data_IF_000075477244
#
_entry.id   IF_000075477244
#
_cell.length_a   1.000
_cell.length_b   1.000
_cell.length_c   1.000
_cell.angle_alpha   90.00
_cell.angle_beta   90.00
_cell.angle_gamma   90.00
#
_symmetry.space_group_name_H-M   'P 1'
#
loop_
_entity.id
_entity.type
_entity.pdbx_description
1 polymer ?
#
# COMPACT_ATOMS: atom_id res chain seq x y z
N UNK A 1 10.30 -26.16 3.91
CA UNK A 1 11.16 -25.12 3.38
C UNK A 1 10.79 -23.75 2.81
N UNK A 2 10.96 -22.94 3.52
CA UNK A 2 10.67 -21.71 3.18
C UNK A 2 10.50 -21.43 1.66
N UNK A 3 9.42 -21.10 0.96
CA UNK A 3 9.40 -20.87 -0.84
C UNK A 3 10.01 -19.29 -1.22
N UNK A 4 10.85 -19.26 -1.52
CA UNK A 4 11.83 -18.21 -1.80
C UNK A 4 12.06 -18.19 -3.41
N UNK A 5 11.05 -17.52 -4.11
CA UNK A 5 11.07 -17.97 -6.13
C UNK A 5 11.83 -16.55 -6.63
N UNK A 6 12.55 -15.48 -5.64
CA UNK A 6 13.20 -14.63 -6.07
C UNK A 6 14.44 -14.73 -5.30
N UNK A 7 15.08 -15.55 -4.53
CA UNK A 7 16.41 -16.09 -4.05
C UNK A 7 17.01 -15.86 -5.45
N UNK A 8 18.06 -15.23 -4.99
CA UNK A 8 19.42 -14.77 -5.76
C UNK A 8 18.96 -13.41 -6.48
N UNK A 9 17.74 -12.74 -6.76
CA UNK A 9 17.67 -11.90 -7.58
C UNK A 9 17.90 -10.85 -6.73
N UNK A 10 18.79 -9.42 -7.30
CA UNK A 10 19.15 -8.44 -6.48
C UNK A 10 18.02 -7.34 -7.42
N UNK A 11 17.44 -6.56 -6.71
CA UNK A 11 16.71 -5.19 -6.98
C UNK A 11 17.53 -4.44 -6.17
N UNK A 12 17.53 -2.82 -6.83
CA UNK A 12 17.78 -1.90 -6.40
C UNK A 12 17.22 -0.96 -6.43
N UNK A 13 16.51 -0.19 -5.66
CA UNK A 13 14.96 0.76 -5.43
C UNK A 13 15.94 2.28 -4.87
N UNK A 14 15.52 2.87 -6.01
CA UNK A 14 15.61 4.43 -6.25
C UNK A 14 14.19 5.40 -5.63
N UNK A 15 13.42 4.56 -4.24
CA UNK A 15 12.62 5.02 -4.44
C UNK A 15 12.15 5.40 -3.00
N UNK A 16 11.35 6.67 -2.48
CA UNK A 16 10.71 6.96 -1.78
C UNK A 16 9.07 7.23 -1.44
N UNK A 17 8.52 7.39 -0.08
CA UNK A 17 7.59 7.26 0.25
C UNK A 17 6.70 5.77 0.41
N UNK A 18 5.86 5.87 -0.51
CA UNK A 18 4.95 4.62 -0.67
C UNK A 18 5.33 3.40 -2.04
N UNK A 19 5.11 4.14 -3.02
CA UNK A 19 4.65 3.17 -4.58
C UNK A 19 5.73 2.14 -4.56
N UNK A 20 7.11 2.76 -4.57
CA UNK A 20 8.41 2.15 -4.97
C UNK A 20 9.06 1.17 -3.64
N UNK A 21 8.90 1.53 -2.47
CA UNK A 21 9.33 1.07 -1.03
C UNK A 21 7.75 -0.19 -0.65
N UNK A 22 6.46 -0.12 -1.23
CA UNK A 22 5.89 -1.51 -1.24
C UNK A 22 6.15 -1.75 -2.08
N UNK A 23 6.21 -1.45 -3.64
CA UNK A 23 6.63 -2.90 -4.61
C UNK A 23 8.00 -3.78 -3.96
N UNK A 24 9.11 -3.14 -3.66
CA UNK A 24 10.24 -3.74 -3.32
C UNK A 24 10.09 -4.60 -2.19
N UNK A 25 9.30 -3.91 -0.87
CA UNK A 25 8.55 -4.67 0.40
C UNK A 25 8.23 -6.09 -0.69
N UNK A 26 7.58 -6.16 -1.43
CA UNK A 26 7.01 -7.54 -1.70
C UNK A 26 7.80 -8.28 -2.49
N UNK A 27 8.52 -7.73 -2.96
CA UNK A 27 9.48 -8.70 -3.81
C UNK A 27 10.90 -8.95 -2.53
N UNK A 28 10.73 -8.50 -1.92
CA UNK A 28 11.89 -9.05 -0.04
C UNK A 28 10.98 -10.04 0.31
N UNK A 29 9.74 -9.74 0.42
CA UNK A 29 8.99 -10.77 0.63
C UNK A 29 8.79 -12.31 0.31
N UNK A 30 9.09 -12.53 -1.39
CA UNK A 30 9.24 -13.44 -2.05
C UNK A 30 10.74 -13.83 -1.97
N UNK A 31 11.43 -13.23 -1.56
CA UNK A 31 13.17 -13.73 -1.17
C UNK A 31 14.16 -13.20 -2.07
N UNK A 32 14.01 -11.62 -2.84
CA UNK A 32 14.97 -10.87 -3.55
C UNK A 32 15.57 -9.92 -2.83
N UNK A 33 16.94 -9.91 -3.05
CA UNK A 33 18.23 -9.07 -1.93
C UNK A 33 17.02 -7.54 -3.02
N UNK A 34 17.10 -6.76 -1.64
CA UNK A 34 16.29 -5.39 -1.76
C UNK A 34 17.64 -4.86 -1.71
N UNK A 35 18.33 -3.62 -1.74
CA UNK A 35 18.87 -2.63 -1.63
C UNK A 35 18.87 -1.37 -1.95
N UNK A 36 18.03 -0.67 -1.11
CA UNK A 36 17.46 0.90 -1.05
C UNK A 36 18.43 1.61 -1.43
N UNK A 37 18.70 2.53 -2.32
CA UNK A 37 19.83 3.55 -2.28
C UNK A 37 19.13 5.09 -2.06
N UNK A 38 19.70 5.23 -1.39
CA UNK A 38 18.76 6.61 -0.62
C UNK A 38 20.17 7.59 -0.43
N UNK A 39 19.51 9.22 -0.61
CA UNK A 39 20.75 10.48 -0.83
C UNK A 39 20.97 10.47 0.35
N UNK A 40 22.13 10.78 0.87
CA UNK A 40 22.80 11.15 2.33
C UNK A 40 21.89 12.01 3.67
N UNK A 41 21.11 11.88 3.07
CA UNK A 41 19.69 12.61 3.83
C UNK A 41 18.94 11.89 4.12
N UNK A 42 18.59 10.49 3.61
CA UNK A 42 18.14 9.54 3.69
C UNK A 42 16.52 9.49 3.28
N UNK A 43 15.77 8.49 3.05
CA UNK A 43 14.30 8.49 3.02
C UNK A 43 13.06 9.48 3.79
N UNK A 44 12.83 10.28 3.16
CA UNK A 44 11.52 11.70 3.70
C UNK A 44 10.95 10.76 5.08
N UNK A 45 10.56 9.42 4.52
CA UNK A 45 9.54 9.01 5.80
C UNK A 45 10.93 8.49 6.78
N UNK A 46 11.97 8.32 6.74
CA UNK A 46 12.65 8.45 8.10
C UNK A 46 12.50 9.54 9.06
N UNK A 47 11.63 10.24 8.75
CA UNK A 47 12.18 11.75 9.44
C UNK A 47 10.20 12.11 9.14
N UNK A 48 9.68 11.58 8.53
CA UNK A 48 7.99 12.08 8.52
C UNK A 48 7.42 12.28 9.50
N UNK A 49 7.32 11.99 10.48
CA UNK A 49 6.45 12.22 12.34
C UNK A 49 7.32 12.65 13.24
N UNK A 50 6.95 13.90 14.28
CA UNK A 50 7.62 14.61 14.73
C UNK A 50 8.16 13.68 15.76
N UNK A 51 8.75 13.04 16.15
CA UNK A 51 9.75 12.35 17.36
C UNK A 51 10.08 10.97 16.77
N UNK A 52 10.06 10.66 14.94
CA UNK A 52 10.62 9.38 14.79
C UNK A 52 9.70 8.74 13.72
N UNK A 53 10.69 7.63 13.04
CA UNK A 53 10.14 7.48 11.77
C UNK A 53 8.83 6.76 11.67
N UNK A 54 8.18 7.22 10.12
CA UNK A 54 6.83 7.10 10.02
C UNK A 54 6.59 5.62 9.99
N UNK A 55 4.97 5.47 10.07
CA UNK A 55 4.52 3.73 9.96
C UNK A 55 5.22 3.53 8.91
N UNK A 56 5.07 4.09 8.11
CA UNK A 56 5.40 4.14 5.79
C UNK A 56 7.01 3.35 6.00
N UNK A 57 7.72 4.23 6.91
CA UNK A 57 9.27 3.96 7.09
C UNK A 57 9.01 2.08 7.40
N UNK A 58 8.92 2.14 8.78
CA UNK A 58 8.85 0.90 9.71
C UNK A 58 8.21 -0.15 8.53
N UNK A 59 6.68 0.01 7.47
CA UNK A 59 5.90 -1.23 7.11
C UNK A 59 6.34 -1.54 6.14
N UNK A 60 7.23 -0.87 5.14
CA UNK A 60 7.91 -1.04 3.94
C UNK A 60 9.38 -1.00 3.65
N UNK A 61 9.93 -0.88 4.59
CA UNK A 61 11.79 -1.25 4.31
C UNK A 61 12.19 -1.79 5.47
N UNK A 62 12.04 -2.83 5.78
CA UNK A 62 11.74 -3.44 7.17
C UNK A 62 12.23 -4.65 5.49
N UNK A 63 13.66 -5.63 5.88
CA UNK A 63 14.53 -6.70 5.29
C UNK A 63 15.18 -6.10 3.81
N UNK A 64 15.38 -4.73 3.90
CA UNK A 64 16.18 -4.03 3.32
C UNK A 64 17.76 -3.56 3.27
N UNK A 65 18.24 -3.97 2.51
CA UNK A 65 19.93 -3.25 3.04
C UNK A 65 19.94 -1.67 2.41
N UNK A 66 20.37 -0.32 3.68
CA UNK A 66 20.23 0.42 3.01
C UNK A 66 21.65 0.99 2.18
N UNK A 67 21.77 1.80 1.61
CA UNK A 67 23.20 2.04 1.21
C UNK A 67 23.40 3.84 0.78
N UNK A 68 23.25 4.41 1.30
CA UNK A 68 23.71 6.41 1.29
C UNK A 68 24.50 6.88 0.36
N UNK A 69 23.90 7.39 -0.91
CA UNK A 69 25.45 7.62 -2.17
C UNK A 69 24.60 8.88 -2.56
N UNK A 70 25.43 9.93 -2.76
CA UNK A 70 25.42 11.27 -2.93
C UNK A 70 25.15 10.99 -5.01
N UNK A 71 24.53 10.72 -5.86
CA UNK A 71 23.99 10.57 -7.06
C UNK A 71 24.45 11.32 -7.94
N UNK A 72 24.47 12.91 -7.02
CA UNK A 72 24.92 14.53 -7.49
C UNK A 72 26.79 14.40 -7.89
N UNK A 73 27.41 13.43 -7.10
CA UNK A 73 28.73 13.33 -7.55
C UNK A 73 29.12 12.50 -8.38
N UNK A 74 30.58 12.79 -9.39
CA UNK A 74 30.42 11.87 -9.99
C UNK A 74 31.26 10.50 -9.31
N UNK A 75 31.53 10.60 -8.22
CA UNK A 75 32.20 9.21 -7.45
C UNK A 75 30.97 8.69 -6.96
N UNK A 76 30.38 9.15 -6.40
CA UNK A 76 28.82 8.33 -6.15
C UNK A 76 27.83 8.02 -7.46
N UNK A 77 28.10 8.57 -8.04
CA UNK A 77 27.61 8.10 -9.41
C UNK A 77 28.01 7.02 -9.91
N UNK A 78 29.35 7.08 -9.82
CA UNK A 78 30.40 5.44 -10.25
C UNK A 78 29.98 4.60 -9.79
N UNK A 79 29.56 5.16 -8.42
CA UNK A 79 29.67 3.55 -7.08
C UNK A 79 28.14 3.27 -7.64
N UNK A 80 27.04 4.06 -7.96
CA UNK A 80 25.83 3.21 -8.26
C UNK A 80 25.67 2.65 -9.58
N UNK A 81 26.71 2.93 -10.67
CA UNK A 81 26.61 2.44 -11.67
C UNK A 81 27.55 0.95 -12.00
N UNK A 82 27.71 1.04 -10.83
CA UNK A 82 28.79 -0.50 -10.42
C UNK A 82 27.91 -1.44 -9.94
N UNK A 83 27.12 -0.92 -9.01
CA UNK A 83 25.81 -1.30 -8.19
C UNK A 83 24.52 -1.65 -9.38
N UNK A 84 24.59 -1.00 -10.42
CA UNK A 84 23.74 -1.38 -11.49
C UNK A 84 23.70 -2.68 -12.03
N UNK A 85 25.32 -2.53 -12.68
CA UNK A 85 25.88 -3.37 -13.49
C UNK A 85 25.15 -5.27 -12.96
N UNK A 86 25.31 -5.29 -11.55
CA UNK A 86 25.05 -6.66 -10.36
C UNK A 86 23.44 -6.70 -10.68
N UNK A 87 22.86 -6.07 -11.10
CA UNK A 87 21.02 -6.00 -10.51
C UNK A 87 20.45 -6.67 -12.02
N UNK A 88 19.40 -7.35 -10.99
CA UNK A 88 18.10 -7.76 -12.16
C UNK A 88 16.86 -6.87 -12.37
N UNK A 89 17.26 -6.11 -11.38
CA UNK A 89 15.89 -5.01 -11.21
C UNK A 89 16.41 -3.62 -10.70
N UNK A 90 16.28 -2.31 -11.37
CA UNK A 90 16.05 -1.34 -10.92
C UNK A 90 14.43 -0.61 -10.75
N UNK A 91 13.76 -0.62 -9.79
CA UNK A 91 12.57 0.37 -9.35
C UNK A 91 12.86 1.83 -9.11
N UNK A 92 12.18 2.80 -9.12
CA UNK A 92 12.01 3.60 -8.86
C UNK A 92 10.71 4.26 -8.84
N UNK A 93 10.85 5.46 -8.31
CA UNK A 93 9.47 6.53 -8.37
C UNK A 93 9.78 8.29 -8.25
N UNK A 94 10.91 8.19 -8.84
CA UNK A 94 11.92 9.94 -8.91
C UNK A 94 10.85 10.61 -10.29
N UNK A 95 10.69 11.77 -9.86
CA UNK A 95 9.73 12.52 -11.03
C UNK A 95 10.45 12.24 -12.05
N UNK A 96 10.37 12.01 -13.77
CA UNK A 96 10.86 12.43 -14.87
C UNK A 96 12.37 13.31 -14.82
N UNK A 97 12.03 14.24 -14.57
CA UNK A 97 12.89 15.29 -14.78
C UNK A 97 14.36 15.17 -13.62
N UNK A 98 14.08 14.61 -12.52
CA UNK A 98 14.97 13.79 -11.44
C UNK A 98 15.54 12.57 -12.22
N UNK A 99 14.94 11.80 -12.94
CA UNK A 99 15.44 10.55 -12.71
C UNK A 99 16.71 11.39 -14.10
N UNK A 100 15.69 11.81 -15.16
CA UNK A 100 16.99 12.25 -16.25
C UNK A 100 18.10 13.16 -15.73
N UNK A 101 18.11 14.50 -14.52
CA UNK A 101 18.79 14.82 -14.12
C UNK A 101 20.32 13.90 -13.60
N UNK A 102 19.72 12.66 -12.99
CA UNK A 102 20.44 12.08 -12.08
C UNK A 102 21.19 11.08 -12.74
N UNK A 103 20.76 10.90 -14.57
CA UNK A 103 21.47 9.95 -15.40
C UNK A 103 20.96 8.62 -15.06
N UNK A 104 19.39 8.47 -14.29
CA UNK A 104 18.99 7.06 -14.46
C UNK A 104 17.93 6.90 -14.79
N UNK A 105 17.65 7.46 -16.13
CA UNK A 105 16.81 7.11 -17.28
C UNK A 105 16.56 6.01 -17.64
N UNK A 106 15.75 4.90 -18.60
CA UNK A 106 16.13 3.92 -18.94
C UNK A 106 17.03 3.55 -19.97
N UNK A 107 17.58 4.27 -21.02
CA UNK A 107 18.58 4.14 -21.62
C UNK A 107 19.89 4.36 -21.24
N UNK A 108 19.94 5.51 -20.37
CA UNK A 108 21.39 5.31 -19.33
C UNK A 108 21.61 3.82 -18.42
N UNK A 109 20.26 3.41 -17.84
CA UNK A 109 20.77 2.03 -17.12
C UNK A 109 21.05 1.19 -18.44
N UNK A 110 20.05 1.02 -18.83
CA UNK A 110 19.75 -0.31 -20.17
C UNK A 110 21.97 -0.11 -20.57
N UNK A 111 22.04 1.51 -20.82
CA UNK A 111 23.45 0.98 -20.89
C UNK A 111 24.82 0.82 -20.61
N UNK A 112 24.58 0.58 -19.39
CA UNK A 112 25.11 -0.03 -18.04
C UNK A 112 24.83 -1.33 -17.89
N UNK A 113 23.67 -2.28 -17.98
CA UNK A 113 23.03 -3.54 -18.01
C UNK A 113 21.79 -3.29 -19.05
N UNK A 114 22.07 -4.10 -19.74
CA UNK A 114 21.08 -4.18 -21.18
C UNK A 114 20.16 -5.32 -20.21
N UNK A 115 20.39 -5.93 -19.56
CA UNK A 115 19.61 -7.04 -19.18
C UNK A 115 18.66 -6.90 -17.91
N UNK A 116 18.94 -5.75 -17.27
CA UNK A 116 18.28 -5.38 -15.83
C UNK A 116 16.77 -5.09 -16.79
N UNK A 117 15.58 -5.19 -15.48
CA UNK A 117 14.24 -4.87 -16.26
C UNK A 117 14.19 -3.84 -15.39
N UNK A 118 13.99 -2.27 -15.88
CA UNK A 118 13.58 -0.97 -15.21
C UNK A 118 12.35 -0.85 -15.39
N UNK A 119 11.84 -0.26 -13.96
CA UNK A 119 10.73 -0.31 -13.54
C UNK A 119 10.37 1.14 -13.02
N UNK A 120 9.97 2.39 -13.39
CA UNK A 120 9.32 3.27 -13.08
C UNK A 120 8.12 3.35 -12.93
N UNK A 121 7.56 4.19 -11.54
CA UNK A 121 6.27 4.29 -10.76
C UNK A 121 5.99 5.71 -11.11
N UNK A 122 4.60 6.10 -12.21
CA UNK A 122 5.32 7.47 -11.94
C UNK A 122 3.86 8.18 -11.92
N UNK A 123 3.66 9.38 -11.88
CA UNK A 123 2.09 10.12 -11.90
C UNK A 123 1.29 9.58 -12.49
N UNK A 124 1.54 10.11 -14.18
CA UNK A 124 1.03 9.93 -15.28
C UNK A 124 2.01 8.52 -16.28
N UNK A 125 1.90 7.92 -17.00
CA UNK A 125 2.45 7.24 -18.07
C UNK A 125 2.39 7.70 -19.53
N UNK A 126 2.99 7.84 -19.98
CA UNK A 126 3.17 8.62 -21.85
C UNK A 126 1.89 8.91 -22.11
N UNK A 127 1.62 9.91 -22.31
CA UNK A 127 0.69 10.89 -22.51
C UNK A 127 0.64 12.68 -22.44
N UNK A 128 -0.32 13.12 -22.35
CA UNK A 128 -0.54 14.85 -22.29
C UNK A 128 -0.05 15.19 -20.55
N UNK A 129 0.20 14.35 -20.04
CA UNK A 129 0.35 14.73 -18.49
C UNK A 129 1.66 14.10 -17.81
N UNK A 130 2.69 13.69 -18.96
CA UNK A 130 3.55 12.57 -18.49
C UNK A 130 4.59 13.23 -18.12
N UNK A 131 4.92 14.28 -17.87
CA UNK A 131 5.68 15.18 -16.93
C UNK A 131 5.00 15.65 -15.97
N UNK A 132 3.86 15.96 -15.58
CA UNK A 132 2.92 16.38 -14.68
C UNK A 132 3.59 15.83 -13.39
N UNK A 133 3.53 16.40 -12.47
CA UNK A 133 3.49 15.85 -10.87
C UNK A 133 2.26 15.57 -10.26
N UNK A 134 2.29 14.10 -10.13
CA UNK A 134 1.20 13.38 -9.16
C UNK A 134 1.68 12.43 -8.24
N UNK A 135 0.79 12.55 -7.00
CA UNK A 135 1.16 11.79 -6.16
C UNK A 135 -0.22 11.02 -5.56
N UNK A 136 -0.37 9.93 -4.78
CA UNK A 136 -1.68 9.59 -4.09
C UNK A 136 -2.62 10.09 -4.32
N UNK A 137 -2.77 11.19 -3.66
CA UNK A 137 -4.46 12.36 -3.38
C UNK A 137 -4.27 12.83 -5.03
N UNK A 138 -3.53 13.23 -6.04
CA UNK A 138 -3.93 13.91 -7.18
C UNK A 138 -4.30 12.49 -8.10
N UNK A 139 -3.61 11.18 -8.06
CA UNK A 139 -4.22 10.24 -8.42
C UNK A 139 -5.73 9.81 -8.23
N UNK A 140 -6.29 10.40 -7.33
CA UNK A 140 -7.57 9.66 -6.05
C UNK A 140 -8.72 10.88 -6.66
N UNK A 141 -7.50 12.08 -7.24
CA UNK A 141 -8.99 13.34 -7.42
C UNK A 141 -9.12 12.96 -8.61
N UNK A 142 -8.49 12.55 -9.61
CA UNK A 142 -8.42 12.96 -10.95
C UNK A 142 -9.01 11.42 -11.72
N UNK A 143 -9.19 10.52 -10.92
CA UNK A 143 -9.58 9.21 -11.20
C UNK A 143 -10.89 8.88 -10.64
N UNK A 144 -12.08 10.14 -10.57
CA UNK A 144 -12.45 10.23 -9.51
C UNK A 144 -13.27 9.65 -8.51
N UNK A 145 -12.24 8.71 -8.00
CA UNK A 145 -12.62 7.96 -6.67
C UNK A 145 -13.31 9.11 -5.20
N UNK A 146 -11.87 10.37 -5.51
CA UNK A 146 -12.36 11.32 -4.31
C UNK A 146 -13.69 12.05 -4.13
N UNK A 147 -13.96 12.34 -5.94
CA UNK A 147 -15.33 13.32 -5.58
C UNK A 147 -16.57 11.83 -4.95
N UNK A 148 -16.61 10.63 -5.08
CA UNK A 148 -17.60 10.18 -4.29
C UNK A 148 -17.22 9.65 -2.83
N UNK A 149 -16.01 10.50 -2.60
CA UNK A 149 -15.94 10.38 -1.07
C UNK A 149 -15.53 11.21 -0.29
N UNK A 150 -16.72 12.17 0.28
CA UNK A 150 -17.41 12.86 0.52
C UNK A 150 -17.81 12.81 2.28
N UNK A 151 -16.57 14.04 2.99
CA UNK A 151 -16.68 14.12 4.47
C UNK A 151 -16.89 15.56 4.52
N UNK A 152 -18.04 15.70 5.12
CA UNK A 152 -18.46 17.18 5.97
C UNK A 152 -18.57 17.83 4.63
N UNK A 153 -19.69 17.71 3.75
CA UNK A 153 -19.79 18.08 1.73
C UNK A 153 -18.64 18.29 1.25
N UNK A 154 -17.11 17.83 1.40
CA UNK A 154 -15.89 17.99 0.67
C UNK A 154 -15.19 16.67 0.65
N UNK A 155 -14.88 16.88 -0.78
CA UNK A 155 -14.25 15.31 -1.57
C UNK A 155 -13.10 15.42 -0.44
N UNK A 156 -12.83 14.40 -0.23
CA UNK A 156 -12.01 13.52 0.96
C UNK A 156 -11.21 12.09 0.35
N UNK A 157 -9.83 12.15 0.65
CA UNK A 157 -9.57 11.15 0.45
C UNK A 157 -9.96 9.75 1.03
N UNK A 158 -9.22 8.53 0.78
CA UNK A 158 -9.75 7.46 1.24
C UNK A 158 -9.36 7.36 2.57
N UNK A 159 -8.25 7.39 2.75
CA UNK A 159 -7.36 7.19 4.00
C UNK A 159 -5.91 6.83 3.81
N UNK A 160 -5.14 5.47 3.55
CA UNK A 160 -4.44 4.81 3.06
C UNK A 160 -4.24 5.33 1.36
N UNK A 161 -2.81 4.85 1.67
CA UNK A 161 -2.71 5.54 0.13
C UNK A 161 -2.75 4.13 -1.37
N UNK A 162 -3.93 4.01 -1.07
CA UNK A 162 -4.01 2.72 -2.10
C UNK A 162 -3.58 2.84 -3.37
N UNK A 163 -3.67 4.20 -4.31
CA UNK A 163 -2.95 4.10 -5.75
C UNK A 163 -1.62 3.87 -6.18
N UNK A 164 -0.79 3.95 -4.88
CA UNK A 164 0.29 3.99 -4.52
C UNK A 164 0.83 2.69 -4.46
N UNK A 165 -0.18 1.65 -3.44
CA UNK A 165 -0.01 0.84 -3.08
C UNK A 165 -0.61 -0.31 -4.25
N UNK A 166 -1.46 0.19 -5.12
CA UNK A 166 -1.99 -0.73 -6.65
C UNK A 166 -1.04 -0.61 -7.48
N UNK A 167 -0.51 0.58 -7.46
CA UNK A 167 0.60 0.97 -8.77
C UNK A 167 2.12 -0.03 -8.39
N UNK A 168 2.43 -0.34 -6.64
CA UNK A 168 3.55 -1.26 -6.34
C UNK A 168 3.16 -2.24 -6.78
N UNK A 169 1.82 -2.89 -6.61
CA UNK A 169 1.70 -4.53 -7.03
C UNK A 169 1.72 -4.43 -8.28
N UNK A 170 1.27 -3.67 -9.14
CA UNK A 170 0.92 -3.64 -10.25
C UNK A 170 2.67 -3.92 -11.29
N UNK A 171 3.47 -2.97 -10.31
CA UNK A 171 4.98 -3.24 -11.16
C UNK A 171 5.84 -4.38 -10.13
N UNK A 172 5.38 -5.29 -9.11
CA UNK A 172 5.31 -6.68 -9.10
C UNK A 172 5.13 -7.50 -9.69
N UNK A 173 3.84 -7.14 -10.65
CA UNK A 173 3.39 -7.95 -11.52
C UNK A 173 3.62 -8.06 -12.79
N UNK A 174 4.13 -6.74 -13.09
CA UNK A 174 4.82 -6.71 -14.27
C UNK A 174 6.26 -7.56 -14.18
N UNK A 175 7.29 -6.77 -13.33
CA UNK A 175 8.52 -7.56 -12.74
C UNK A 175 8.55 -9.16 -12.80
N UNK A 176 7.62 -9.28 -12.43
CA UNK A 176 7.77 -11.24 -12.24
C UNK A 176 7.20 -11.99 -13.84
N UNK A 177 6.29 -10.89 -14.18
CA UNK A 177 6.28 -11.06 -15.69
C UNK A 177 7.60 -10.77 -16.53
N UNK A 178 8.08 -10.56 -16.92
CA UNK A 178 9.44 -9.99 -17.21
C UNK A 178 10.20 -10.74 -16.90
N UNK A 179 10.90 -11.38 -15.62
CA UNK A 179 11.47 -12.63 -15.20
C UNK A 179 11.07 -13.67 -15.80
N UNK A 180 9.91 -14.29 -15.84
CA UNK A 180 9.63 -14.88 -16.26
C UNK A 180 10.09 -14.97 -17.85
N UNK A 181 9.50 -14.35 -18.90
CA UNK A 181 9.96 -14.02 -20.04
C UNK A 181 10.61 -12.67 -20.51
N UNK A 182 11.37 -13.02 -20.33
CA UNK A 182 12.62 -11.88 -20.40
C UNK A 182 12.69 -11.68 -21.72
N UNK A 183 12.04 -10.69 -22.46
CA UNK A 183 12.37 -10.03 -24.04
C UNK A 183 12.89 -7.84 -24.20
N UNK A 184 13.25 -8.12 -24.76
CA UNK A 184 13.85 -6.69 -24.67
C UNK A 184 12.54 -5.72 -24.46
N UNK A 185 11.49 -5.43 -24.95
CA UNK A 185 10.30 -5.01 -24.35
C UNK A 185 9.98 -5.01 -23.32
N UNK A 186 9.66 -6.25 -22.47
CA UNK A 186 9.45 -6.33 -21.21
C UNK A 186 10.52 -6.23 -20.16
N UNK A 187 11.79 -5.20 -20.16
CA UNK A 187 12.33 -5.13 -20.16
C UNK A 187 12.17 -3.38 -19.20
N UNK A 188 11.57 -2.68 -19.78
CA UNK A 188 11.11 -1.59 -19.70
C UNK A 188 9.88 -1.52 -18.84
N UNK A 189 9.37 -1.08 -18.38
CA UNK A 189 8.17 -0.69 -17.22
C UNK A 189 7.80 0.32 -17.07
N UNK A 190 6.54 0.95 -17.34
CA UNK A 190 5.68 2.67 -16.77
C UNK A 190 5.03 1.80 -16.25
N UNK A 191 4.77 2.50 -14.94
CA UNK A 191 3.44 2.50 -14.13
C UNK A 191 3.09 3.62 -13.87
N UNK A 192 1.95 4.00 -13.71
CA UNK A 192 0.94 5.76 -14.07
C UNK A 192 0.32 5.32 -13.11
N UNK A 193 -0.04 6.18 -11.22
CA UNK A 193 -1.14 5.84 -10.70
C UNK A 193 -2.14 6.80 -10.93
N UNK A 194 -2.05 7.52 -12.33
CA UNK A 194 -3.50 7.82 -12.98
C UNK A 194 -3.74 6.68 -13.70
N UNK A 195 -3.23 5.89 -14.29
CA UNK A 195 -3.60 4.60 -14.92
C UNK A 195 -4.08 3.61 -13.92
N UNK A 196 -3.37 3.36 -12.98
CA UNK A 196 -3.80 2.43 -11.92
C UNK A 196 -4.71 2.96 -10.92
N UNK A 197 -5.54 3.80 -11.09
CA UNK A 197 -6.79 4.50 -10.90
C UNK A 197 -7.70 4.41 -11.52
N UNK A 198 -7.85 4.30 -12.87
CA UNK A 198 -8.64 4.12 -14.08
C UNK A 198 -8.75 2.56 -14.38
N UNK A 199 -7.56 1.54 -13.64
CA UNK A 199 -7.85 0.38 -14.15
C UNK A 199 -8.52 -0.10 -12.95
N UNK A 200 -8.32 0.54 -11.65
CA UNK A 200 -9.13 -0.25 -10.22
C UNK A 200 -10.65 0.64 -10.21
N UNK A 201 -10.99 1.97 -10.98
CA UNK A 201 -12.10 2.28 -10.86
C UNK A 201 -12.78 1.36 -12.24
N UNK A 202 -12.23 0.56 -13.26
CA UNK A 202 -13.10 -0.27 -14.10
C UNK A 202 -14.38 -0.45 -13.92
N UNK A 203 -14.69 -1.12 -13.32
CA UNK A 203 -16.18 -1.45 -12.90
C UNK A 203 -17.38 0.07 -12.82
N UNK A 204 -16.36 0.79 -11.94
CA UNK A 204 -17.72 1.78 -11.76
C UNK A 204 -17.19 3.10 -13.29
N UNK A 205 -16.50 2.84 -13.83
CA UNK A 205 -16.22 3.83 -15.30
C UNK A 205 -17.32 2.81 -16.21
N UNK A 206 -16.77 1.40 -16.45
CA UNK A 206 -18.20 1.01 -17.53
C UNK A 206 -19.64 1.17 -17.24
N UNK A 207 -19.71 0.53 -15.84
CA UNK A 207 -21.03 1.38 -15.48
C UNK A 207 -21.49 2.31 -15.47
N UNK A 208 -21.04 3.59 -15.46
CA UNK A 208 -21.33 4.78 -15.45
C UNK A 208 -21.93 5.18 -16.74
N UNK A 209 -21.00 4.99 -18.04
CA UNK A 209 -21.04 4.55 -19.38
C UNK A 209 -22.07 3.79 -19.68
N UNK A 210 -22.75 2.42 -19.34
CA UNK A 210 -23.92 1.45 -19.54
C UNK A 210 -24.92 2.81 -19.10
N UNK A 211 -25.24 3.41 -18.17
CA UNK A 211 -26.03 4.40 -17.52
C UNK A 211 -26.13 5.01 -18.59
N UNK A 212 -25.03 6.37 -18.81
CA UNK A 212 -25.28 6.98 -20.01
C UNK A 212 -26.32 6.62 -21.03
N UNK A 213 -25.90 5.43 -21.60
CA UNK A 213 -26.98 4.72 -22.71
C UNK A 213 -28.08 4.82 -22.64
N UNK A 214 -28.53 3.81 -21.61
CA UNK A 214 -29.42 3.51 -21.45
C UNK A 214 -30.29 4.33 -20.68
N UNK A 215 -30.12 4.82 -19.96
CA UNK A 215 -30.71 6.25 -18.73
C UNK A 215 -30.75 7.64 -19.63
N UNK A 216 -29.53 7.82 -20.17
CA UNK A 216 -29.65 9.18 -20.94
C UNK A 216 -28.82 9.95 -19.92
N UNK A 217 -28.45 9.62 -18.78
CA UNK A 217 -27.75 10.52 -17.49
C UNK A 217 -26.80 9.27 -16.63
N UNK A 218 -25.75 9.99 -16.29
CA UNK A 218 -24.33 9.30 -14.92
C UNK A 218 -25.86 8.70 -14.37
N UNK A 219 -25.67 7.66 -13.69
CA UNK A 219 -25.69 6.87 -12.72
C UNK A 219 -25.05 5.80 -12.07
N UNK A 220 -24.33 5.59 -10.90
CA UNK A 220 -23.53 4.47 -10.56
C UNK A 220 -24.15 3.54 -9.89
N UNK A 221 -23.35 2.34 -10.26
CA UNK A 221 -24.19 1.11 -9.31
C UNK A 221 -23.01 1.19 -8.18
N UNK A 222 -24.41 1.46 -7.31
CA UNK A 222 -23.95 1.51 -5.74
C UNK A 222 -23.26 2.64 -5.15
N UNK A 223 -23.66 3.86 -5.91
CA UNK A 223 -23.30 4.95 -5.50
C UNK A 223 -23.18 5.48 -4.13
N UNK A 224 -22.08 5.72 -3.06
CA UNK A 224 -22.00 5.64 -1.42
C UNK A 224 -22.75 4.60 -0.87
N UNK A 225 -23.65 4.47 -1.22
CA UNK A 225 -24.55 3.44 -0.59
C UNK A 225 -24.50 1.87 -1.14
N UNK A 226 -24.50 0.84 -0.82
CA UNK A 226 -25.12 -0.75 -1.13
C UNK A 226 -26.30 -0.41 -1.52
N UNK A 227 -26.95 -0.42 -3.09
CA UNK A 227 -28.15 -0.68 -3.21
C UNK A 227 -29.39 -1.48 -2.59
N UNK A 228 -28.65 -2.37 -1.86
CA UNK A 228 -29.16 -3.54 -1.00
C UNK A 228 -29.97 -3.07 0.33
N UNK A 229 -31.01 -2.39 0.76
CA UNK A 229 -31.74 -2.05 2.21
C UNK A 229 -31.37 -3.04 3.06
N UNK A 230 -30.44 -2.72 4.52
CA UNK A 230 -30.03 -4.23 5.07
C UNK A 230 -28.30 -4.17 5.31
N UNK A 231 -28.24 -3.68 4.26
CA UNK A 231 -26.65 -4.33 3.81
C UNK A 231 -26.15 -3.00 4.30
N UNK A 232 -25.00 -2.49 5.32
CA UNK A 232 -24.50 -1.57 5.38
C UNK A 232 -23.71 -1.33 7.22
N UNK A 233 -23.44 -0.36 7.18
CA UNK A 233 -22.80 0.53 8.32
C UNK A 233 -24.56 0.94 9.19
N UNK A 234 -24.39 0.08 10.85
CA UNK A 234 -25.48 0.51 11.99
C UNK A 234 -24.99 0.59 13.30
N UNK A 235 -25.09 1.67 13.73
CA UNK A 235 -24.52 1.84 14.84
C UNK A 235 -25.99 1.43 16.02
N UNK A 236 -25.05 0.78 17.32
CA UNK A 236 -25.46 0.21 17.99
C UNK A 236 -25.57 1.23 19.27
N UNK A 237 -26.28 1.14 20.43
CA UNK A 237 -26.66 1.83 21.39
C UNK A 237 -25.58 2.22 22.09
N UNK A 238 -24.19 1.70 22.14
CA UNK A 238 -22.93 1.26 23.02
C UNK A 238 -21.91 2.71 22.19
N UNK A 239 -22.53 3.33 20.76
CA UNK A 239 -21.98 4.06 19.95
C UNK A 239 -20.82 3.08 18.69
N UNK A 240 -20.95 1.95 19.43
CA UNK A 240 -20.09 1.37 18.18
C UNK A 240 -20.69 0.75 16.90
N UNK A 241 -20.29 0.62 15.67
CA UNK A 241 -21.05 0.26 14.11
C UNK A 241 -20.75 -1.27 14.11
N UNK A 242 -21.92 -1.28 13.80
CA UNK A 242 -21.77 -2.97 12.87
C UNK A 242 -21.87 -2.81 11.01
N UNK A 243 -21.45 -3.43 10.64
CA UNK A 243 -21.67 -3.50 9.09
C UNK A 243 -22.19 -4.75 8.85
N UNK A 244 -23.49 -4.86 8.19
CA UNK A 244 -24.33 -6.13 7.77
C UNK A 244 -23.80 -6.30 6.91
N UNK A 245 -24.60 -7.89 6.36
CA UNK A 245 -24.27 -8.24 5.13
C UNK A 245 -25.80 -9.00 4.46
N UNK A 246 -26.49 -8.45 4.30
CA UNK A 246 -27.92 -9.09 3.49
C UNK A 246 -27.77 -8.76 2.03
N UNK A 247 -27.42 -9.68 1.34
CA UNK A 247 -27.34 -10.28 -0.07
C UNK A 247 -28.66 -10.65 -0.56
N UNK A 248 -28.70 -11.43 0.30
CA UNK A 248 -30.01 -11.73 -0.92
C UNK A 248 -31.55 -12.19 -0.05
N UNK A 249 -32.89 -12.63 -0.50
CA UNK A 249 -33.81 -12.47 0.50
C UNK A 249 -33.68 -13.62 1.19
N UNK A 250 -33.04 -14.67 1.28
CA UNK A 250 -32.58 -15.62 2.53
C UNK A 250 -32.05 -14.43 3.56
N UNK A 251 -30.97 -13.88 3.42
CA UNK A 251 -30.15 -12.82 4.18
C UNK A 251 -31.35 -12.11 5.31
N UNK A 252 -31.94 -11.43 4.48
CA UNK A 252 -32.88 -10.79 5.05
C UNK A 252 -34.35 -11.70 6.19
N UNK A 253 -34.37 -12.72 5.52
CA UNK A 253 -35.22 -13.31 6.67
C UNK A 253 -34.68 -14.07 7.53
N UNK A 254 -33.56 -14.01 7.77
CA UNK A 254 -32.56 -14.45 9.01
C UNK A 254 -32.55 -13.14 10.22
N UNK A 255 -31.78 -11.63 9.11
CA UNK A 255 -32.00 -10.38 10.04
C UNK A 255 -33.21 -9.67 10.26
N UNK A 256 -34.77 -10.16 9.95
CA UNK A 256 -35.88 -10.38 10.86
C UNK A 256 -36.27 -10.53 11.86
N UNK A 257 -35.62 -12.48 11.45
CA UNK A 257 -35.64 -12.87 12.96
C UNK A 257 -34.42 -12.46 13.62
N UNK A 258 -33.58 -11.97 13.51
CA UNK A 258 -32.44 -11.76 14.74
C UNK A 258 -32.85 -10.46 15.14
N UNK A 259 -33.36 -9.55 14.98
CA UNK A 259 -33.77 -8.30 14.90
C UNK A 259 -35.02 -8.29 15.63
N UNK A 260 -36.03 -9.37 15.38
CA UNK A 260 -37.17 -9.22 16.11
C UNK A 260 -38.48 -7.87 15.02
N UNK A 261 -37.97 -8.00 13.68
CA UNK A 261 -38.59 -6.93 13.09
C UNK A 261 -39.65 -7.52 12.47
N UNK A 262 -41.09 -6.93 12.15
CA UNK A 262 -41.89 -7.51 12.27
C UNK A 262 -42.11 -8.24 10.16
N UNK A 263 -42.40 -9.65 10.64
CA UNK A 263 -42.25 -9.98 9.13
C UNK A 263 -43.62 -10.00 8.06
N UNK A 264 -43.15 -8.69 7.03
CA UNK A 264 -43.90 -8.25 6.35
C UNK A 264 -43.60 -9.39 4.93
N UNK A 265 -44.73 -10.15 4.65
CA UNK A 265 -44.82 -10.56 2.89
C UNK A 265 -44.26 -9.49 2.26
N UNK A 266 -44.91 -8.72 2.13
CA UNK A 266 -44.51 -7.44 0.95
C UNK A 266 -42.71 -7.07 1.03
N UNK A 267 -42.06 -7.60 2.31
CA UNK A 267 -40.50 -7.18 2.25
C UNK A 267 -39.85 -8.33 2.11
N UNK A 268 -40.38 -9.50 1.62
CA UNK A 268 -39.73 -10.84 1.32
C UNK A 268 -38.82 -10.87 0.22
N UNK A 269 -39.08 -9.93 -0.97
CA UNK A 269 -38.02 -10.06 -2.16
C UNK A 269 -37.21 -8.64 -2.07
N UNK A 270 -36.09 -8.79 -2.38
CA UNK A 270 -35.11 -7.49 -2.64
C UNK A 270 -35.95 -6.08 -3.37
N UNK A 271 -36.30 -6.52 -4.57
CA UNK A 271 -36.93 -5.84 -5.61
C UNK A 271 -38.26 -4.46 -4.50
N UNK A 272 -38.82 -5.26 -3.93
CA UNK A 272 -40.24 -4.67 -3.07
C UNK A 272 -39.33 -3.81 -1.45
N UNK A 273 -37.86 -4.41 -1.29
CA UNK A 273 -37.39 -3.33 -0.14
C UNK A 273 -36.71 -2.57 -0.69
N UNK A 274 -36.05 -2.91 -2.23
CA UNK A 274 -35.38 -1.40 -2.76
C UNK A 274 -36.75 -0.23 -2.64
N UNK A 275 -38.18 -0.43 -3.18
CA UNK A 275 -39.11 0.46 -3.03
C UNK A 275 -39.70 1.19 -2.13
N UNK A 276 -39.16 0.90 -0.92
CA UNK A 276 -39.32 0.85 0.50
C UNK A 276 -38.05 0.75 0.83
N UNK A 277 -36.95 1.65 0.53
CA UNK A 277 -35.35 1.51 1.04
C UNK A 277 -35.47 2.41 2.38
N UNK A 278 -36.00 3.68 2.62
CA UNK A 278 -36.24 4.34 3.80
C UNK A 278 -37.16 3.56 4.67
N UNK A 279 -37.61 2.66 4.52
CA UNK A 279 -38.44 2.51 5.54
C UNK A 279 -37.77 1.22 5.88
N UNK A 280 -37.29 0.08 5.48
CA UNK A 280 -36.57 -0.71 5.77
C UNK A 280 -35.23 -0.40 6.54
N UNK A 281 -34.90 0.73 5.65
CA UNK A 281 -32.93 1.39 6.49
C UNK A 281 -33.31 1.87 7.96
N UNK A 282 -34.66 2.45 8.41
CA UNK A 282 -35.28 2.91 9.56
C UNK A 282 -35.32 2.02 10.68
N UNK A 283 -36.00 0.86 10.09
CA UNK A 283 -36.50 -0.17 11.00
C UNK A 283 -35.05 -0.78 11.59
N UNK A 284 -34.35 -1.36 10.54
CA UNK A 284 -32.76 -1.69 10.80
C UNK A 284 -31.95 -1.10 11.86
N UNK A 285 -31.79 0.43 11.64
CA UNK A 285 -31.46 1.35 12.13
C UNK A 285 -31.88 1.21 14.00
N UNK A 286 -33.14 1.18 13.81
CA UNK A 286 -33.80 1.50 15.30
C UNK A 286 -33.91 0.11 16.04
N UNK A 287 -33.96 -1.07 15.26
CA UNK A 287 -33.24 -2.06 16.15
C UNK A 287 -31.86 -2.64 16.68
N UNK A 288 -31.10 -2.36 15.72
CA UNK A 288 -30.16 -2.20 15.97
C UNK A 288 -29.00 -1.28 16.94
N UNK A 289 -29.74 0.14 17.11
CA UNK A 289 -29.94 0.85 17.70
C UNK A 289 -30.50 1.11 19.12
N UNK A 290 -31.36 -0.03 19.54
CA UNK A 290 -31.48 -0.42 20.83
C UNK A 290 -31.08 -1.81 21.27
N UNK A 291 -29.95 -2.04 20.78
CA UNK A 291 -28.82 -3.28 21.07
C UNK A 291 -27.94 -2.22 21.96
N UNK A 292 -26.92 -3.46 22.62
CA UNK A 292 -24.88 -2.65 22.51
C UNK A 292 -24.97 -4.22 21.12
N UNK A 293 -23.79 -3.44 20.98
CA UNK A 293 -23.26 -4.07 19.82
C UNK A 293 -22.70 -5.61 20.38
N UNK A 294 -22.44 -5.53 21.35
CA UNK A 294 -22.56 -7.45 22.13
C UNK A 294 -23.51 -8.14 22.01
N UNK A 295 -24.88 -7.65 22.34
CA UNK A 295 -26.18 -8.43 22.11
C UNK A 295 -26.31 -8.29 20.52
N UNK A 296 -26.17 -7.27 19.67
CA UNK A 296 -26.48 -7.31 18.17
C UNK A 296 -25.60 -8.61 17.83
N UNK A 297 -24.85 -8.70 17.84
CA UNK A 297 -23.42 -9.80 17.46
C UNK A 297 -23.89 -11.64 17.91
N UNK A 298 -24.52 -11.29 19.39
CA UNK A 298 -25.04 -12.75 19.27
C UNK A 298 -26.33 -13.01 18.52
N UNK A 299 -26.88 -12.03 18.78
CA UNK A 299 -28.73 -12.46 17.65
C UNK A 299 -28.36 -12.74 16.93
N UNK A 300 -27.27 -11.99 15.44
CA UNK A 300 -26.96 -12.09 14.44
C UNK A 300 -26.29 -13.58 14.14
N UNK A 301 -25.35 -13.79 14.80
CA UNK A 301 -24.30 -14.78 14.55
C UNK A 301 -25.56 -15.98 15.42
N UNK A 302 -26.18 -16.46 16.11
CA UNK A 302 -27.18 -17.16 16.18
C UNK A 302 -28.30 -17.07 14.95
N UNK A 303 -28.68 -16.31 14.47
CA UNK A 303 -29.48 -16.38 13.34
C UNK A 303 -28.63 -16.68 12.39
N UNK A 304 -27.15 -16.81 12.04
CA UNK A 304 -26.41 -16.72 11.02
C UNK A 304 -26.62 -15.37 10.14
N UNK A 305 -26.93 -14.29 10.15
CA UNK A 305 -26.32 -13.40 9.65
C UNK A 305 -24.85 -12.77 9.64
N UNK A 306 -24.42 -12.98 8.28
CA UNK A 306 -22.82 -12.16 8.32
C UNK A 306 -23.20 -10.57 8.74
N UNK A 307 -21.97 -10.14 9.48
CA UNK A 307 -21.49 -9.28 9.85
C UNK A 307 -20.31 -9.04 10.34
N UNK A 308 -20.08 -8.06 10.71
CA UNK A 308 -18.38 -7.64 11.42
C UNK A 308 -19.34 -6.28 11.72
N UNK A 309 -17.99 -5.96 13.32
CA UNK A 309 -18.08 -4.77 13.55
C UNK A 309 -16.96 -4.09 13.38
N UNK A 310 -17.20 -2.59 12.88
CA UNK A 310 -16.23 -1.98 11.92
C UNK A 310 -15.17 -1.14 13.51
N UNK A 311 -13.82 -1.88 12.93
CA UNK A 311 -13.00 -1.46 14.31
C UNK A 311 -11.77 -0.37 13.73
N UNK A 312 -11.78 0.48 14.51
CA UNK A 312 -10.98 1.50 14.37
C UNK A 312 -9.55 1.07 14.69
N UNK A 313 -8.68 1.25 14.03
CA UNK A 313 -6.81 1.31 13.55
C UNK A 313 -6.34 0.53 15.18
N UNK A 314 -6.74 1.05 16.26
CA UNK A 314 -6.16 0.84 17.17
C UNK A 314 -6.43 -0.22 18.14
N UNK A 315 -7.31 -1.20 17.69
CA UNK A 315 -8.45 -2.51 17.97
C UNK A 315 -7.72 -3.53 17.09
N UNK A 316 -7.84 -3.15 15.71
CA UNK A 316 -7.19 -3.92 14.79
C UNK A 316 -6.37 -5.29 15.38
N UNK A 317 -5.11 -4.75 15.75
CA UNK A 317 -3.93 -5.49 16.32
C UNK A 317 -4.51 -6.50 17.86
N UNK A 318 -5.76 -6.00 17.84
CA UNK A 318 -5.84 -7.50 19.58
C UNK A 318 -6.84 -8.04 18.50
N UNK A 319 -7.76 -7.57 17.40
CA UNK A 319 -8.73 -8.96 16.73
C UNK A 319 -8.27 -10.34 16.97
N UNK A 320 -9.32 -11.43 17.07
CA UNK A 320 -8.40 -12.72 17.62
C UNK A 320 -8.30 -13.10 15.67
N UNK A 321 -8.39 -12.71 14.68
CA UNK A 321 -7.98 -12.79 13.45
C UNK A 321 -6.37 -12.35 13.09
N UNK A 322 -6.26 -11.09 13.84
CA UNK A 322 -5.10 -10.65 13.50
C UNK A 322 -4.12 -11.64 14.19
N UNK A 323 -4.52 -11.84 15.91
CA UNK A 323 -3.65 -12.84 16.45
C UNK A 323 -3.56 -14.11 15.75
N UNK A 324 -4.08 -14.87 14.86
CA UNK A 324 -3.56 -16.00 14.34
C UNK A 324 -2.09 -16.09 14.04
N UNK A 325 -1.44 -17.07 14.32
CA UNK A 325 0.08 -17.24 14.35
C UNK A 325 0.51 -17.26 12.53
N UNK A 326 1.24 -16.10 12.33
CA UNK A 326 1.85 -15.91 11.16
C UNK A 326 0.86 -14.69 10.38
N UNK A 327 0.46 -13.91 10.88
CA UNK A 327 -0.16 -12.83 10.43
C UNK A 327 0.63 -11.34 10.48
N UNK A 328 1.12 -11.44 12.04
CA UNK A 328 1.95 -10.01 12.74
C UNK A 328 3.21 -10.54 12.69
N UNK A 329 4.47 -9.82 12.59
CA UNK A 329 5.64 -10.10 12.75
C UNK A 329 6.16 -8.94 13.68
N UNK A 330 7.04 -8.95 14.60
CA UNK A 330 7.50 -8.65 15.85
C UNK A 330 8.68 -8.07 15.17
N UNK A 331 8.65 -6.84 15.27
CA UNK A 331 10.56 -5.67 14.77
C UNK A 331 10.98 -5.26 16.43
N UNK A 332 12.01 -4.67 16.05
CA UNK A 332 12.44 -3.98 17.47
C UNK A 332 13.53 -2.76 16.30
N UNK A 333 13.02 -1.79 16.64
CA UNK A 333 13.61 -0.65 15.80
C UNK A 333 13.97 0.45 16.69
N UNK A 334 15.15 1.49 16.58
CA UNK A 334 15.77 2.54 17.38
C UNK A 334 15.29 2.10 18.76
N UNK A 335 14.71 0.72 19.87
CA UNK A 335 14.32 0.81 21.13
C UNK A 335 12.70 0.95 21.11
N UNK A 336 12.29 0.75 20.12
CA UNK A 336 10.93 0.88 19.90
C UNK A 336 10.57 -0.81 19.31
N UNK A 337 9.12 -1.03 20.15
CA UNK A 337 8.57 -2.60 19.55
C UNK A 337 7.68 -2.52 18.93
N UNK A 338 7.17 -2.91 17.59
CA UNK A 338 6.34 -3.26 16.86
C UNK A 338 6.12 -3.86 16.26
N UNK A 339 5.07 -3.94 15.75
CA UNK A 339 4.22 -5.37 14.89
C UNK A 339 3.81 -4.84 13.17
N UNK A 340 4.49 -5.48 12.44
CA UNK A 340 3.81 -5.40 11.05
C UNK A 340 3.16 -6.62 10.42
N UNK A 341 1.69 -6.58 9.39
CA UNK A 341 1.50 -7.74 8.63
C UNK A 341 2.10 -8.41 8.29
N UNK A 342 2.08 -9.42 8.42
CA UNK A 342 2.82 -10.16 6.96
C UNK A 342 2.47 -10.43 5.55
N UNK A 343 3.45 -10.60 4.80
CA UNK A 343 2.82 -10.85 3.33
C UNK A 343 1.43 -11.63 3.43
N UNK A 344 0.53 -11.50 2.52
CA UNK A 344 -1.10 -12.05 2.68
C UNK A 344 -0.45 -13.86 1.49
N UNK A 345 -0.43 -14.76 1.87
CA UNK A 345 -0.14 -15.77 1.34
C UNK A 345 1.34 -15.78 1.41
N UNK A 346 1.90 -15.53 2.14
CA UNK A 346 3.88 -16.07 2.03
C UNK A 346 3.42 -16.99 3.65
N UNK A 347 4.27 -18.06 3.07
CA UNK A 347 4.79 -19.23 3.81
C UNK A 347 5.98 -18.99 4.90
N UNK A 348 5.72 -17.94 5.72
CA UNK A 348 6.91 -17.51 7.12
C UNK A 348 7.89 -17.24 6.07
N UNK A 349 8.34 -16.37 4.90
CA UNK A 349 9.44 -16.12 4.07
C UNK A 349 10.58 -15.83 5.44
N UNK A 350 11.64 -15.37 4.57
CA UNK A 350 12.79 -14.97 5.20
C UNK A 350 12.97 -14.67 6.55
N UNK A 351 13.93 -14.43 7.86
CA UNK A 351 13.82 -13.89 8.90
C UNK A 351 13.96 -12.01 8.44
N UNK A 352 12.64 -11.93 8.94
CA UNK A 352 12.18 -10.43 8.93
C UNK A 352 13.26 -9.81 9.43
N UNK A 353 14.45 -8.78 8.82
CA UNK A 353 15.44 -8.44 9.21
C UNK A 353 14.49 -6.68 9.63
N UNK A 354 14.80 -5.99 11.03
CA UNK A 354 14.47 -4.65 10.66
C UNK A 354 14.77 -4.04 10.18
N UNK A 355 13.87 -2.32 9.58
CA UNK A 355 14.63 -1.48 8.58
C UNK A 355 15.63 -0.96 8.83
N UNK A 356 16.42 -1.03 8.02
CA UNK A 356 17.59 -0.41 7.77
C UNK A 356 17.83 0.79 8.37
N UNK A 357 18.68 1.09 9.28
CA UNK A 357 19.30 2.51 9.64
C UNK A 357 20.00 3.10 8.46
N UNK A 358 20.07 4.25 8.05
CA UNK A 358 20.33 5.09 6.95
C UNK A 358 22.16 4.54 6.18
N UNK A 359 22.72 3.76 5.07
CA UNK A 359 23.63 3.91 4.75
C UNK A 359 24.47 2.65 5.90
N UNK A 360 23.81 1.66 6.84
CA UNK A 360 23.50 0.42 7.26
C UNK A 360 25.21 -0.15 6.81
N UNK A 361 24.60 -0.65 5.37
CA UNK A 361 25.03 -1.55 4.30
C UNK A 361 25.89 -0.88 3.55
N UNK A 362 26.12 0.09 3.33
CA UNK A 362 26.53 0.97 2.14
C UNK A 362 28.86 0.47 1.80
N UNK A 363 28.97 0.07 2.92
CA UNK A 363 30.57 -0.50 3.02
C UNK A 363 30.41 -2.10 2.68
N UNK A 364 29.82 -2.54 3.72
CA UNK A 364 29.06 -4.05 3.28
C UNK A 364 29.05 -4.29 1.29
N UNK A 365 27.55 -3.42 0.88
CA UNK A 365 27.49 -3.36 -0.88
C UNK A 365 28.76 -3.17 -1.43
N UNK A 366 29.81 -1.91 -1.26
CA UNK A 366 30.69 -1.52 -1.86
C UNK A 366 31.79 -2.67 -2.52
N UNK A 367 31.51 -3.05 -0.97
CA UNK A 367 33.28 -4.34 -1.05
C UNK A 367 32.21 -5.65 -1.45
N UNK A 368 31.19 -6.05 -1.57
CA UNK A 368 30.73 -6.74 -2.87
C UNK A 368 30.61 -6.83 -4.12
N UNK A 369 30.73 -5.29 -4.30
CA UNK A 369 31.17 -4.72 -5.90
C UNK A 369 32.67 -4.63 -6.34
N UNK A 370 34.01 -5.28 -5.27
CA UNK A 370 34.91 -5.48 -5.73
C UNK A 370 35.54 -4.38 -4.91
N UNK A 371 35.00 -3.27 -4.69
CA UNK A 371 35.73 -1.64 -3.84
C UNK A 371 36.58 -2.47 -2.73
N UNK A 372 37.67 -1.98 -2.66
CA UNK A 372 38.67 -2.47 -1.56
C UNK A 372 38.27 -1.32 -0.38
N UNK A 373 39.04 -1.56 0.93
CA UNK A 373 39.14 -0.46 2.13
C UNK A 373 39.38 1.28 1.55
N UNK A 374 40.48 0.72 0.71
CA UNK A 374 40.91 2.17 0.59
C UNK A 374 40.31 2.84 -0.23
N UNK A 375 39.46 2.17 -1.08
CA UNK A 375 38.13 2.88 -2.25
C UNK A 375 37.34 3.49 -1.42
N UNK A 376 36.30 2.52 -0.59
CA UNK A 376 35.32 2.45 0.42
C UNK A 376 35.93 3.76 1.23
N UNK A 377 36.90 3.89 2.16
CA UNK A 377 37.10 5.01 2.86
C UNK A 377 37.19 6.70 2.06
N UNK A 378 38.08 6.72 0.47
CA UNK A 378 38.00 7.22 -0.09
C UNK A 378 36.97 8.08 -0.50
N UNK A 379 35.48 7.36 -0.79
CA UNK A 379 34.58 7.39 -1.04
C UNK A 379 33.12 8.30 -0.19
N UNK A 380 34.07 7.90 0.96
CA UNK A 380 33.34 8.08 2.41
C UNK A 380 34.16 9.63 2.68
N UNK A 381 35.50 10.02 2.68
CA UNK A 381 35.86 10.90 2.28
C UNK A 381 35.32 12.05 1.77
N UNK A 382 35.36 11.90 0.23
CA UNK A 382 34.70 12.96 -0.75
C UNK A 382 33.22 13.02 -0.33
N UNK A 383 32.35 11.99 1.26
CA UNK A 383 31.03 12.73 0.90
C UNK A 383 30.37 12.06 -0.04
N UNK A 384 30.98 11.22 -0.90
CA UNK A 384 29.74 10.07 -2.22
C UNK A 384 29.22 9.45 -1.97
N UNK A 385 29.98 8.59 -0.45
CA UNK A 385 29.31 7.70 0.27
C UNK A 385 29.07 8.16 2.00
N UNK A 386 27.97 7.82 2.52
CA UNK A 386 27.90 7.91 3.74
C UNK A 386 28.01 6.40 4.40
N UNK A 387 28.60 6.08 5.17
CA UNK A 387 28.54 4.91 6.08
C UNK A 387 27.07 5.23 7.17
N UNK A 388 26.88 3.83 8.15
CA UNK A 388 26.11 4.01 9.38
C UNK A 388 25.73 5.04 9.59
N UNK A 389 24.94 5.85 9.62
CA UNK A 389 24.33 6.91 11.11
C UNK A 389 24.07 6.35 12.01
N UNK A 390 24.67 6.07 13.48
CA UNK A 390 23.65 6.15 14.35
C UNK A 390 22.97 7.27 15.03
N UNK A 391 22.17 7.52 15.30
CA UNK A 391 21.99 8.49 15.69
C UNK A 391 20.68 9.58 14.60
N UNK A 392 20.28 9.32 13.37
CA UNK A 392 19.69 9.73 12.23
C UNK A 392 17.92 10.02 12.84
N UNK A 393 17.71 9.26 14.12
CA UNK A 393 16.78 8.88 14.99
C UNK A 393 17.28 10.08 15.97
N UNK A 394 17.26 11.39 15.63
CA UNK A 394 17.30 12.18 17.07
C UNK A 394 15.67 12.34 17.34
N UNK A 395 15.25 11.25 17.82
CA UNK A 395 13.84 11.61 18.77
C UNK A 395 14.28 10.87 20.27
N UNK A 396 14.22 11.67 21.22
CA UNK A 396 13.84 11.11 22.46
C UNK A 396 12.55 10.85 22.75
N UNK A 397 12.15 9.58 22.98
CA UNK A 397 10.75 8.99 23.12
C UNK A 397 10.25 9.88 24.63
N UNK A 398 8.84 10.03 23.56
CA UNK A 398 8.04 10.93 24.96
C UNK A 398 7.73 9.85 26.25
N UNK A 399 8.24 10.64 27.22
CA UNK A 399 8.43 10.13 28.47
C UNK A 399 6.48 9.96 29.04
N UNK A 400 6.32 8.66 29.28
CA UNK A 400 4.72 8.24 29.66
C UNK A 400 3.94 9.10 30.54
N UNK A 401 4.88 10.14 30.95
CA UNK A 401 4.50 11.15 32.30
C UNK A 401 3.89 12.40 31.78
N UNK A 402 3.01 12.22 30.84
CA UNK A 402 2.69 13.13 30.21
C UNK A 402 1.48 13.16 29.13
N UNK A 403 0.36 12.11 29.31
CA UNK A 403 -0.67 11.83 28.93
C UNK A 403 -1.85 11.79 29.66
#
# INVERSE_FOLDING_TARGET
MTHQPLAGRRVIELGTMVAAPFATHILSQLGAEIIKVEPLTGDTTRALVRGGPSGTFLAYNHSKKSVAIDLTSPEGLAAFRALLATADVLIHNLAPASARKLGVGAEEVAAINPDIIYCHIRGYAAGPKEDDLATNPVAEASTGVMADHVINGRPSRLGPSYHDQFAGTYAVIRILAALLQPTPEARRLEIGLYETGLHVAGRDLAGVQLKMQLLGRPEREGGGEFSMPGYGAYQASDGRWLYLLVLTDAHWQKLVRALGLPDDPELATLRNRKKRREEVEAAVRTAIGALSCEEAEARLSEAGVGFTEVLPLERVLAAPQARVPGKLRDFSYAGLEFEVPEFPGGSGAAPGLPPPALGEHSVEVLRSLGFDDAQCDALIKHGAVAPERPGYLNWAPVRKTEV
#
